data_IF_679628450882
#
_entry.id   IF_679628450882
#
_cell.length_a   1.000
_cell.length_b   1.000
_cell.length_c   1.000
_cell.angle_alpha   90.00
_cell.angle_beta   90.00
_cell.angle_gamma   90.00
#
_symmetry.space_group_name_H-M   'P 1'
#
loop_
_entity.id
_entity.type
_entity.pdbx_description
1 polymer ?
#
# COMPACT_ATOMS: atom_id res chain seq x y z
N UNK A 1 -14.81 19.19 4.57
CA UNK A 1 -14.66 18.80 2.80
C UNK A 1 -15.63 17.23 2.93
N UNK A 2 -14.67 16.53 3.98
CA UNK A 2 -15.12 15.18 3.93
C UNK A 2 -16.81 14.55 4.12
N UNK A 3 -17.20 15.75 5.05
CA UNK A 3 -18.39 15.44 5.80
C UNK A 3 -19.42 15.43 4.45
N UNK A 4 -19.23 16.47 3.49
CA UNK A 4 -20.46 16.85 2.42
C UNK A 4 -20.04 16.07 1.16
N UNK A 5 -18.70 14.96 1.20
CA UNK A 5 -18.31 14.31 -0.14
C UNK A 5 -19.29 13.10 1.11
N UNK A 6 -19.38 12.60 2.18
CA UNK A 6 -20.17 11.59 1.97
C UNK A 6 -21.38 11.87 2.50
N UNK A 7 -21.83 12.68 3.04
CA UNK A 7 -23.46 13.28 2.15
C UNK A 7 -23.60 13.17 1.01
N UNK A 8 -23.10 13.52 -0.24
CA UNK A 8 -23.35 13.63 -1.40
C UNK A 8 -23.31 11.97 -2.24
N UNK A 9 -22.02 11.18 -1.57
CA UNK A 9 -22.10 9.46 -1.85
C UNK A 9 -23.53 9.13 -1.25
N UNK A 10 -24.08 9.71 0.14
CA UNK A 10 -25.29 9.04 0.48
C UNK A 10 -26.60 9.06 -0.40
N UNK A 11 -26.74 10.44 -0.62
CA UNK A 11 -27.51 11.03 -1.72
C UNK A 11 -27.89 10.02 -3.11
N UNK A 12 -26.62 9.66 -3.75
CA UNK A 12 -26.79 9.04 -4.74
C UNK A 12 -26.75 7.07 -4.59
N UNK A 13 -26.98 6.73 -2.88
CA UNK A 13 -27.93 5.86 -2.67
C UNK A 13 -26.40 4.39 -2.88
N UNK A 14 -25.49 5.30 -3.10
CA UNK A 14 -24.02 4.46 -2.33
C UNK A 14 -23.47 4.61 -1.03
N UNK A 15 -23.28 3.69 -0.19
CA UNK A 15 -23.09 3.94 1.14
C UNK A 15 -21.67 3.73 0.85
N UNK A 16 -21.65 4.71 2.45
CA UNK A 16 -20.40 5.85 2.37
C UNK A 16 -18.83 5.23 2.18
N UNK A 17 -19.05 3.55 2.55
CA UNK A 17 -18.08 2.70 1.36
C UNK A 17 -17.08 3.57 0.83
N UNK A 18 -17.90 3.54 -0.18
CA UNK A 18 -17.42 4.05 -1.82
C UNK A 18 -16.14 5.07 -1.62
N UNK A 19 -16.24 5.93 -0.12
CA UNK A 19 -15.79 7.18 0.50
C UNK A 19 -14.08 6.23 0.60
N UNK A 20 -13.69 5.47 0.83
CA UNK A 20 -12.90 4.31 1.66
C UNK A 20 -12.12 4.04 -0.53
N UNK A 21 -12.58 3.86 -1.41
CA UNK A 21 -11.97 3.77 -2.70
C UNK A 21 -10.78 4.85 -2.88
N UNK A 22 -10.93 6.43 -2.14
CA UNK A 22 -10.34 7.43 -2.13
C UNK A 22 -9.01 7.24 -1.24
N UNK A 23 -9.48 6.17 -0.21
CA UNK A 23 -7.96 5.77 0.63
C UNK A 23 -6.91 4.65 -0.11
N UNK A 24 -7.70 3.83 -1.36
CA UNK A 24 -6.61 2.87 -2.21
C UNK A 24 -5.55 3.09 -2.21
N UNK A 25 -5.28 4.88 -2.89
CA UNK A 25 -3.72 5.19 -2.94
C UNK A 25 -3.01 5.13 -1.75
N UNK A 26 -3.50 5.32 -0.46
CA UNK A 26 -3.03 4.91 0.81
C UNK A 26 -2.50 3.59 1.21
N UNK A 27 -3.59 2.26 1.27
CA UNK A 27 -3.66 1.30 1.04
C UNK A 27 -2.23 0.72 0.56
N UNK A 28 -2.58 1.25 -1.31
CA UNK A 28 -1.34 0.59 -1.88
C UNK A 28 0.26 1.48 -2.19
N UNK A 29 0.09 2.45 -1.69
CA UNK A 29 1.58 3.30 -0.98
C UNK A 29 2.03 2.81 0.03
N UNK A 30 1.43 2.65 1.05
CA UNK A 30 1.71 1.43 2.74
C UNK A 30 2.20 0.27 2.01
N UNK A 31 1.92 -0.74 0.98
CA UNK A 31 2.53 -2.07 0.91
C UNK A 31 3.37 -2.06 -0.10
N UNK A 32 3.45 -0.82 -0.78
CA UNK A 32 4.66 -0.73 -1.55
C UNK A 32 6.01 -0.16 -0.67
N UNK A 33 5.22 0.46 0.25
CA UNK A 33 6.56 1.04 1.56
C UNK A 33 6.78 -0.20 2.11
N UNK A 34 6.45 -1.45 2.67
CA UNK A 34 6.49 -2.37 3.53
C UNK A 34 7.51 -3.55 2.28
N UNK A 35 6.89 -3.45 1.31
CA UNK A 35 7.95 -4.14 -0.06
C UNK A 35 9.37 -3.40 -0.21
N UNK A 36 9.77 -2.33 0.09
CA UNK A 36 10.57 -1.29 -0.28
C UNK A 36 11.61 -1.95 1.34
N UNK A 37 10.79 -2.00 2.56
CA UNK A 37 11.42 -1.90 3.60
C UNK A 37 11.73 -3.69 4.26
N UNK A 38 10.96 -4.28 3.33
CA UNK A 38 11.44 -5.51 3.31
C UNK A 38 12.31 -6.15 3.06
N UNK A 39 13.35 -6.53 3.91
CA UNK A 39 14.19 -7.45 3.34
C UNK A 39 14.54 -8.14 2.09
N UNK A 40 15.48 -7.47 1.07
CA UNK A 40 15.89 -9.01 0.03
C UNK A 40 15.68 -10.24 0.09
N UNK A 41 14.74 -10.53 -0.62
CA UNK A 41 14.96 -12.50 -0.41
C UNK A 41 16.62 -13.01 -0.14
N UNK A 42 16.44 -13.74 1.40
CA UNK A 42 18.18 -14.31 1.23
C UNK A 42 18.43 -15.50 0.45
N UNK A 43 19.18 -15.40 -0.07
CA UNK A 43 19.89 -16.42 -1.29
C UNK A 43 20.40 -15.08 -2.63
N UNK A 44 20.92 -16.26 -3.58
CA UNK A 44 20.95 -15.43 -4.95
C UNK A 44 19.84 -15.41 -5.72
N UNK A 45 19.66 -13.94 -5.67
CA UNK A 45 18.64 -13.54 -6.91
C UNK A 45 19.03 -13.09 -7.93
N UNK A 46 18.69 -13.08 -9.23
CA UNK A 46 18.78 -12.99 -10.51
C UNK A 46 19.53 -11.97 -10.90
N UNK A 47 19.36 -10.96 -9.68
CA UNK A 47 20.37 -9.78 -10.01
C UNK A 47 21.55 -9.58 -9.40
N UNK A 48 22.16 -10.43 -8.48
CA UNK A 48 23.49 -10.64 -7.97
C UNK A 48 23.24 -11.64 -6.36
N UNK A 49 24.39 -11.67 -6.06
CA UNK A 49 24.50 -12.23 -4.61
C UNK A 49 24.03 -10.95 -3.81
N UNK A 50 23.11 -11.63 -2.24
CA UNK A 50 22.68 -10.49 -1.45
C UNK A 50 24.26 -10.64 -0.62
N UNK A 51 24.72 -9.27 -0.35
CA UNK A 51 25.82 -8.98 0.25
C UNK A 51 25.54 -9.03 2.07
N UNK A 52 24.60 -9.38 2.56
CA UNK A 52 23.90 -9.17 4.12
C UNK A 52 24.48 -10.42 4.36
N UNK A 53 24.93 -11.83 4.06
CA UNK A 53 25.39 -13.05 3.85
C UNK A 53 26.71 -13.22 4.14
N UNK A 54 27.55 -12.41 3.74
CA UNK A 54 28.95 -12.81 3.55
C UNK A 54 30.17 -12.02 5.07
N UNK A 55 29.70 -11.12 5.67
CA UNK A 55 30.45 -11.47 6.81
C UNK A 55 29.87 -11.48 8.17
N UNK A 56 29.42 -13.33 8.79
CA UNK A 56 29.83 -13.88 9.35
C UNK A 56 30.81 -15.09 9.35
#
# INVERSE_FOLDING_TARGET
MIAVTVRRLHDIGKSGFWYFICLIPLIGSIWLLVLLCTDSQPGQNQFGANLKGYNN
#
